data_IF_565451557872
#
_entry.id   IF_565451557872
#
_cell.length_a   1.000
_cell.length_b   1.000
_cell.length_c   1.000
_cell.angle_alpha   90.00
_cell.angle_beta   90.00
_cell.angle_gamma   90.00
#
_symmetry.space_group_name_H-M   'P 1'
#
loop_
_entity.id
_entity.type
_entity.pdbx_description
1 polymer ?
#
# COMPACT_ATOMS: atom_id res chain seq x y z
N UNK A 1 11.81 13.46 2.93
CA UNK A 1 11.76 12.18 3.54
C UNK A 1 11.78 11.83 4.86
N UNK A 2 10.91 11.43 5.14
CA UNK A 2 10.91 10.87 7.17
C UNK A 2 11.10 9.63 6.79
N UNK A 3 12.53 9.22 7.15
CA UNK A 3 12.51 7.36 7.16
C UNK A 3 12.27 7.27 8.12
N UNK A 4 11.27 6.24 8.21
CA UNK A 4 10.64 5.71 9.76
C UNK A 4 11.39 4.50 10.46
N UNK A 5 11.88 5.19 11.78
CA UNK A 5 13.25 4.39 11.96
C UNK A 5 12.77 2.97 12.03
N UNK A 6 11.23 2.37 12.13
CA UNK A 6 10.80 1.23 12.67
C UNK A 6 10.68 0.51 10.84
N UNK A 7 10.96 0.87 9.63
CA UNK A 7 11.31 0.56 8.52
C UNK A 7 12.21 -0.20 8.11
N UNK A 8 13.59 0.62 9.64
CA UNK A 8 15.06 -0.12 9.21
C UNK A 8 15.36 -1.02 10.53
N UNK A 9 14.95 -0.35 11.59
CA UNK A 9 15.01 -1.51 13.18
C UNK A 9 14.74 -2.94 13.07
N UNK A 10 13.47 -2.84 12.69
CA UNK A 10 12.95 -4.46 12.36
C UNK A 10 13.49 -4.98 11.73
N UNK A 11 13.83 -4.72 10.21
CA UNK A 11 14.78 -5.80 9.43
C UNK A 11 16.42 -5.93 9.89
N UNK A 12 17.10 -5.00 10.47
CA UNK A 12 18.08 -4.68 10.94
C UNK A 12 18.52 -5.71 12.61
N UNK A 13 16.60 -5.99 13.13
CA UNK A 13 16.67 -6.80 14.01
C UNK A 13 16.33 -8.21 13.88
N UNK A 14 16.33 -8.39 12.49
CA UNK A 14 15.81 -9.86 11.52
C UNK A 14 17.19 -9.96 11.33
N UNK A 15 17.89 -9.47 10.87
CA UNK A 15 18.87 -9.54 10.23
C UNK A 15 20.47 -10.18 11.39
N UNK A 16 20.65 -9.36 12.21
CA UNK A 16 21.28 -9.90 13.83
C UNK A 16 20.30 -11.19 14.40
N UNK A 17 18.97 -11.50 14.15
CA UNK A 17 18.94 -12.53 14.54
C UNK A 17 19.17 -13.52 13.77
N UNK A 18 19.33 -13.80 12.42
CA UNK A 18 19.89 -14.84 11.68
C UNK A 18 20.84 -14.76 11.08
N UNK A 19 21.53 -13.30 11.59
CA UNK A 19 23.50 -13.93 11.93
C UNK A 19 23.65 -15.27 12.97
N UNK A 20 23.17 -14.80 14.09
CA UNK A 20 23.29 -15.75 15.26
C UNK A 20 22.14 -17.21 14.97
N UNK A 21 21.37 -16.99 14.47
CA UNK A 21 20.21 -18.54 14.72
C UNK A 21 20.21 -19.30 13.86
N UNK A 22 20.28 -19.04 12.34
CA UNK A 22 19.95 -19.05 10.87
C UNK A 22 21.60 -19.35 10.09
N UNK A 23 21.74 -20.90 9.71
CA UNK A 23 22.82 -21.56 9.07
C UNK A 23 22.34 -21.28 7.51
N UNK A 24 23.00 -21.76 6.80
CA UNK A 24 22.43 -21.44 5.06
C UNK A 24 22.13 -22.81 4.97
N UNK A 25 21.74 -24.45 5.71
CA UNK A 25 21.16 -25.12 6.04
C UNK A 25 20.15 -25.41 6.46
N UNK A 26 19.69 -24.26 7.41
CA UNK A 26 18.39 -23.61 7.32
C UNK A 26 17.52 -23.03 6.56
N UNK A 27 18.10 -22.21 5.58
CA UNK A 27 17.75 -21.88 4.85
C UNK A 27 17.18 -22.69 3.37
N UNK A 28 18.17 -23.41 3.21
CA UNK A 28 17.84 -24.60 2.10
C UNK A 28 16.59 -25.07 3.06
N UNK A 29 16.26 -26.03 3.94
CA UNK A 29 15.22 -26.68 4.37
C UNK A 29 13.79 -26.17 4.88
N UNK A 30 14.01 -24.33 4.78
CA UNK A 30 12.70 -23.84 5.20
C UNK A 30 12.55 -23.43 3.50
N UNK A 31 13.26 -23.16 2.61
CA UNK A 31 13.40 -22.75 1.18
C UNK A 31 11.95 -23.31 0.64
N UNK A 32 11.57 -24.56 0.63
CA UNK A 32 10.32 -24.46 -0.11
C UNK A 32 9.10 -23.92 0.40
N UNK A 33 8.88 -23.72 2.13
CA UNK A 33 7.72 -23.10 2.75
C UNK A 33 7.92 -21.43 2.51
N UNK A 34 8.80 -21.21 2.16
CA UNK A 34 9.49 -19.93 2.43
C UNK A 34 8.83 -19.10 1.09
N UNK A 35 9.39 -19.65 0.35
CA UNK A 35 9.09 -19.49 -1.18
C UNK A 35 7.84 -19.80 -1.88
N UNK A 36 7.25 -20.45 -0.89
CA UNK A 36 5.35 -20.86 -1.21
C UNK A 36 4.82 -19.44 -0.13
N UNK A 37 5.08 -19.25 0.49
CA UNK A 37 4.42 -17.93 1.70
C UNK A 37 4.68 -16.48 0.61
N UNK A 38 5.76 -16.52 0.04
CA UNK A 38 6.39 -15.65 -0.91
C UNK A 38 5.12 -15.51 -2.27
N UNK A 39 5.27 -16.43 -2.67
CA UNK A 39 4.77 -16.59 -4.30
C UNK A 39 2.93 -16.25 -4.02
N UNK A 40 2.39 -16.26 -3.00
CA UNK A 40 1.15 -16.17 -2.69
C UNK A 40 0.95 -15.13 -2.23
N UNK A 41 2.01 -14.13 -1.47
CA UNK A 41 2.44 -12.50 -1.48
C UNK A 41 2.05 -11.95 -2.60
N UNK A 42 3.07 -12.43 -3.00
CA UNK A 42 3.71 -11.68 -4.82
C UNK A 42 2.46 -11.62 -5.66
N UNK A 43 1.38 -13.11 -5.18
CA UNK A 43 0.09 -12.89 -6.02
C UNK A 43 -0.86 -12.13 -5.79
N UNK A 44 -0.90 -11.99 -4.77
CA UNK A 44 -2.03 -10.83 -3.66
C UNK A 44 -1.80 -9.75 -4.01
N UNK A 45 -0.34 -9.79 -4.28
CA UNK A 45 -0.10 -7.51 -4.77
C UNK A 45 0.13 -7.53 -6.40
N UNK A 46 -0.14 -8.85 -7.15
CA UNK A 46 -0.06 -8.54 -8.82
C UNK A 46 -1.96 -8.42 -8.58
N UNK A 47 -2.43 -9.11 -8.26
CA UNK A 47 -4.16 -9.20 -8.19
C UNK A 47 -4.60 -7.54 -7.87
N UNK A 48 -4.40 -7.13 -7.36
CA UNK A 48 -4.06 -5.97 -6.27
C UNK A 48 -4.11 -4.93 -7.19
N UNK A 49 -2.82 -4.96 -8.33
CA UNK A 49 -2.14 -4.19 -8.88
C UNK A 49 -2.87 -3.86 -10.16
N UNK A 50 -3.76 -5.01 -10.98
CA UNK A 50 -4.28 -5.46 -12.00
C UNK A 50 -5.43 -5.03 -11.87
N UNK A 51 -5.91 -5.37 -10.44
CA UNK A 51 -7.42 -5.14 -9.99
C UNK A 51 -7.66 -3.58 -10.14
N UNK A 52 -6.63 -2.91 -9.85
CA UNK A 52 -6.90 -1.19 -9.23
C UNK A 52 -7.64 -1.20 -8.10
N UNK A 53 -7.40 0.43 -7.84
CA UNK A 53 -8.38 0.47 -6.45
C UNK A 53 -9.91 0.75 -6.74
N UNK A 54 -10.92 -0.14 -5.48
CA UNK A 54 -12.09 -0.02 -6.26
C UNK A 54 -12.53 1.74 -6.12
N UNK A 55 -12.83 2.31 -7.13
CA UNK A 55 -13.14 3.69 -7.55
C UNK A 55 -14.64 3.24 -8.33
N UNK A 56 -15.95 3.61 -7.63
CA UNK A 56 -17.12 3.29 -8.79
C UNK A 56 -17.66 4.32 -9.34
N UNK A 57 -17.41 5.84 -8.58
CA UNK A 57 -17.89 6.95 -9.63
C UNK A 57 -16.95 7.91 -9.75
N UNK A 58 -16.18 8.84 -10.81
CA UNK A 58 -15.81 9.72 -10.64
C UNK A 58 -16.03 11.22 -10.63
N UNK A 59 -17.08 11.42 -10.86
CA UNK A 59 -18.22 12.41 -11.63
C UNK A 59 -18.67 13.16 -10.61
N UNK A 60 -18.70 11.96 -9.24
CA UNK A 60 -19.25 12.56 -7.96
C UNK A 60 -18.31 13.44 -6.99
N UNK A 61 -17.06 13.54 -7.44
CA UNK A 61 -16.22 14.48 -6.59
C UNK A 61 -15.38 15.43 -7.71
N UNK A 62 -15.26 16.78 -6.90
CA UNK A 62 -14.42 17.95 -7.01
C UNK A 62 -13.49 17.38 -8.01
N UNK A 63 -12.70 18.34 -8.74
CA UNK A 63 -11.48 18.57 -9.62
C UNK A 63 -10.09 18.23 -8.78
N UNK A 64 -10.44 19.65 -7.23
CA UNK A 64 -9.23 18.70 -6.60
C UNK A 64 -9.61 17.80 -5.76
N UNK A 65 -10.85 16.77 -5.17
CA UNK A 65 -10.76 15.88 -4.53
C UNK A 65 -9.95 14.63 -5.25
N UNK A 66 -10.43 14.97 -6.47
CA UNK A 66 -9.82 13.89 -7.53
C UNK A 66 -8.38 13.98 -7.28
N UNK A 67 -7.92 14.87 -7.66
CA UNK A 67 -6.54 15.24 -7.70
C UNK A 67 -6.15 14.84 -6.39
N UNK A 68 -6.42 14.84 -5.22
CA UNK A 68 -6.12 14.23 -3.87
C UNK A 68 -5.73 12.96 -4.56
N UNK A 69 -7.33 12.19 -4.48
CA UNK A 69 -6.98 10.82 -4.69
C UNK A 69 -5.98 10.14 -5.61
N UNK A 70 -6.20 10.82 -6.82
CA UNK A 70 -5.30 10.05 -7.94
C UNK A 70 -3.80 10.21 -7.18
N UNK A 71 -3.40 11.07 -6.54
CA UNK A 71 -1.89 11.60 -5.83
C UNK A 71 -1.71 10.40 -4.79
N UNK A 72 -3.05 9.72 -3.93
CA UNK A 72 -2.58 8.95 -3.23
C UNK A 72 -2.73 7.58 -3.93
N UNK A 73 -3.17 7.40 -4.71
CA UNK A 73 -3.39 6.17 -5.59
C UNK A 73 -2.25 6.04 -6.32
N UNK A 74 -1.15 7.22 -7.12
CA UNK A 74 0.01 6.84 -7.53
C UNK A 74 0.76 6.37 -6.80
N UNK A 75 0.69 7.23 -4.83
CA UNK A 75 1.61 6.49 -4.25
C UNK A 75 1.39 5.20 -3.75
N UNK A 76 0.59 4.54 -3.45
CA UNK A 76 0.18 3.24 -3.62
C UNK A 76 0.24 2.37 -4.26
N UNK A 77 0.50 2.30 -5.74
CA UNK A 77 0.85 1.65 -6.51
C UNK A 77 2.46 1.47 -6.34
N UNK A 78 3.29 3.05 -6.28
CA UNK A 78 4.69 2.83 -6.29
C UNK A 78 5.03 2.09 -5.29
N UNK A 79 4.32 2.18 -3.77
CA UNK A 79 4.63 1.34 -2.26
C UNK A 79 4.29 -0.37 -3.14
N UNK A 80 3.02 -0.77 -3.81
CA UNK A 80 2.77 -1.96 -4.37
C UNK A 80 3.91 -2.60 -5.48
N UNK A 81 4.35 -1.71 -5.88
CA UNK A 81 5.52 -1.78 -7.10
C UNK A 81 7.07 -1.99 -6.53
N UNK A 82 7.07 -1.74 -5.04
CA UNK A 82 8.18 -1.55 -4.56
C UNK A 82 8.40 -2.74 -3.11
N UNK A 83 6.89 -3.24 -3.35
CA UNK A 83 7.10 -4.18 -2.55
C UNK A 83 7.46 -5.42 -3.23
N UNK A 84 6.44 -5.54 -4.63
CA UNK A 84 6.84 -6.81 -5.88
C UNK A 84 8.47 -7.09 -5.79
N UNK A 85 9.12 -5.81 -6.18
CA UNK A 85 10.97 -6.28 -6.12
C UNK A 85 11.23 -6.61 -4.94
N UNK A 86 10.89 -5.93 -4.04
CA UNK A 86 11.69 -6.56 -2.40
C UNK A 86 11.35 -8.21 -2.48
N UNK A 87 10.22 -8.52 -2.91
CA UNK A 87 9.69 -9.68 -2.30
C UNK A 87 10.48 -11.16 -3.62
N UNK A 88 10.77 -10.31 -5.19
CA UNK A 88 12.01 -10.84 -5.93
C UNK A 88 13.00 -11.00 -5.62
N UNK A 89 13.75 -9.81 -4.95
CA UNK A 89 15.03 -9.95 -4.35
C UNK A 89 15.21 -10.94 -3.58
N UNK A 90 14.26 -11.27 -2.25
CA UNK A 90 14.28 -11.54 -1.48
C UNK A 90 14.40 -13.53 -1.71
N UNK A 91 13.01 -13.59 -2.92
CA UNK A 91 13.16 -15.07 -3.05
C UNK A 91 14.41 -15.33 -4.26
N UNK A 92 15.15 -14.63 -4.61
CA UNK A 92 16.33 -14.35 -5.19
C UNK A 92 17.73 -14.97 -4.33
N UNK A 93 17.44 -14.26 -3.52
CA UNK A 93 18.49 -14.74 -2.55
C UNK A 93 18.33 -15.76 -1.69
N UNK A 94 17.05 -16.10 -1.38
CA UNK A 94 16.88 -17.79 -0.83
C UNK A 94 17.54 -19.15 -1.50
N UNK A 95 17.21 -18.38 -3.04
CA UNK A 95 17.69 -19.18 -4.20
C UNK A 95 18.68 -19.70 -4.24
N UNK A 96 19.48 -18.47 -4.24
CA UNK A 96 20.83 -18.22 -4.47
C UNK A 96 22.08 -18.48 -3.17
N UNK A 97 21.17 -18.56 -2.27
CA UNK A 97 22.24 -18.40 -1.33
C UNK A 97 22.98 -19.69 -0.63
N UNK A 98 22.92 -20.81 -1.04
CA UNK A 98 23.57 -21.48 -1.22
C UNK A 98 24.76 -21.98 -2.10
N UNK A 99 24.64 -21.59 -3.49
CA UNK A 99 25.41 -21.35 -3.93
C UNK A 99 26.07 -20.24 -4.40
N UNK A 100 25.74 -18.97 -3.35
CA UNK A 100 26.63 -17.95 -3.18
C UNK A 100 27.89 -18.54 -2.01
N UNK A 101 26.45 -19.09 -0.79
CA UNK A 101 27.60 -19.53 -0.08
C UNK A 101 28.97 -20.51 -0.56
N UNK A 102 28.95 -21.34 -1.23
CA UNK A 102 30.16 -22.11 -2.20
C UNK A 102 30.76 -21.45 -3.23
N UNK A 103 30.06 -20.68 -3.95
CA UNK A 103 31.31 -20.01 -4.70
C UNK A 103 31.69 -19.08 -4.00
N UNK A 104 31.63 -18.13 -2.96
CA UNK A 104 32.61 -16.96 -1.95
C UNK A 104 33.38 -18.26 -1.33
N UNK A 105 33.00 -19.88 -0.22
CA UNK A 105 34.22 -20.05 -0.01
C UNK A 105 34.99 -20.88 -0.86
N UNK A 106 34.70 -21.11 -1.79
CA UNK A 106 35.58 -21.64 -2.84
C UNK A 106 36.40 -20.54 -3.86
N UNK A 107 35.97 -19.26 -3.34
CA UNK A 107 37.30 -18.40 -4.24
C UNK A 107 38.26 -17.99 -3.46
N UNK A 108 39.29 -18.32 -3.92
CA UNK A 108 40.86 -18.14 -3.55
C UNK A 108 41.11 -16.76 -3.51
N UNK A 109 40.29 -15.91 -3.01
CA UNK A 109 40.43 -14.90 -2.78
C UNK A 109 40.21 -14.24 -1.63
N UNK A 110 39.40 -15.07 -0.95
CA UNK A 110 38.59 -14.78 0.59
C UNK A 110 39.46 -14.52 1.08
N UNK A 111 40.16 -13.23 2.41
CA UNK A 111 40.83 -13.80 3.43
C UNK A 111 40.13 -14.80 4.34
N UNK A 112 41.36 -15.77 4.86
CA UNK A 112 41.12 -16.32 5.96
C UNK A 112 39.95 -16.12 7.26
N UNK A 113 40.91 -14.39 7.34
CA UNK A 113 39.61 -13.88 8.47
C UNK A 113 38.36 -13.59 7.78
N UNK A 114 38.15 -13.68 6.74
CA UNK A 114 36.70 -13.61 6.53
C UNK A 114 36.42 -14.20 6.47
N UNK A 115 36.33 -15.46 6.17
CA UNK A 115 35.99 -16.57 5.76
C UNK A 115 34.93 -17.06 6.70
N UNK A 116 35.09 -17.13 8.33
CA UNK A 116 33.92 -17.66 9.25
C UNK A 116 32.49 -16.78 8.87
N UNK A 117 32.79 -15.36 8.56
CA UNK A 117 31.50 -14.64 8.37
C UNK A 117 30.81 -14.21 7.34
N UNK A 118 31.62 -15.51 6.64
CA UNK A 118 30.78 -15.48 4.81
C UNK A 118 29.23 -16.42 5.14
N UNK A 119 28.87 -17.18 5.57
CA UNK A 119 27.84 -18.00 6.49
C UNK A 119 26.77 -16.91 6.77
N UNK A 120 27.29 -16.56 8.25
CA UNK A 120 26.31 -15.58 8.90
C UNK A 120 25.99 -14.26 8.23
N UNK A 121 26.84 -13.38 7.26
CA UNK A 121 26.79 -12.70 6.54
C UNK A 121 25.65 -13.09 5.38
N UNK A 122 25.72 -13.98 4.68
CA UNK A 122 24.43 -14.55 3.67
C UNK A 122 23.44 -14.96 4.56
N UNK A 123 23.14 -15.23 6.17
CA UNK A 123 21.94 -15.54 6.19
C UNK A 123 21.31 -13.98 6.80
N UNK A 124 22.29 -13.16 7.30
CA UNK A 124 21.81 -11.76 7.68
C UNK A 124 21.47 -11.16 6.55
N UNK A 125 21.43 -11.09 5.45
CA UNK A 125 21.04 -10.71 4.30
C UNK A 125 19.62 -11.28 4.26
N UNK A 126 19.84 -12.44 4.24
CA UNK A 126 18.54 -13.32 3.61
C UNK A 126 17.28 -12.76 4.94
N UNK A 127 18.01 -12.69 6.26
CA UNK A 127 17.21 -12.57 7.23
C UNK A 127 16.50 -10.48 7.42
N UNK A 128 17.84 -10.30 7.24
CA UNK A 128 17.12 -8.30 6.72
C UNK A 128 15.96 -8.27 5.74
N UNK A 129 16.27 -9.27 4.39
CA UNK A 129 14.97 -9.06 3.24
C UNK A 129 14.03 -9.58 3.58
N UNK A 130 13.83 -10.47 4.50
CA UNK A 130 12.48 -11.35 4.48
C UNK A 130 11.57 -10.29 5.59
N UNK A 131 12.61 -9.83 7.15
CA UNK A 131 12.16 -9.14 7.83
C UNK A 131 11.49 -7.83 7.46
N UNK A 132 12.44 -7.29 6.04
CA UNK A 132 11.65 -6.36 5.48
C UNK A 132 10.52 -6.17 4.50
N UNK A 133 10.41 -7.46 3.92
CA UNK A 133 9.14 -7.94 3.07
C UNK A 133 8.07 -7.65 4.08
N UNK A 134 8.03 -8.24 5.12
CA UNK A 134 7.27 -8.29 6.18
C UNK A 134 6.59 -6.98 6.91
N UNK A 135 8.05 -6.34 7.13
CA UNK A 135 7.38 -4.81 7.57
C UNK A 135 6.93 -4.03 6.37
N UNK A 136 7.52 -4.07 5.01
CA UNK A 136 6.43 -3.53 4.52
C UNK A 136 5.36 -4.09 3.62
N UNK A 137 4.98 -5.00 3.73
CA UNK A 137 3.45 -5.59 3.63
C UNK A 137 2.81 -4.44 4.69
N UNK A 138 3.25 -4.43 6.10
CA UNK A 138 2.61 -3.75 6.94
C UNK A 138 2.11 -2.27 6.65
N UNK A 139 3.68 -1.79 6.09
CA UNK A 139 3.37 -0.25 5.47
C UNK A 139 2.20 0.17 4.27
N UNK A 140 2.23 -1.31 3.11
CA UNK A 140 1.03 -1.47 2.26
C UNK A 140 -0.28 -1.42 3.15
N UNK A 141 -0.36 -2.11 4.24
CA UNK A 141 -2.02 -2.28 4.43
C UNK A 141 -2.34 -1.21 5.08
N UNK A 142 -1.36 -0.01 5.50
CA UNK A 142 -1.60 0.88 6.21
C UNK A 142 -2.23 1.60 5.55
N UNK A 143 -1.24 2.04 4.34
CA UNK A 143 -1.56 2.87 3.30
C UNK A 143 -2.76 2.75 2.59
N UNK A 144 -3.46 1.64 2.72
CA UNK A 144 -4.45 1.25 1.92
C UNK A 144 -5.73 1.32 2.84
N UNK A 145 -5.52 1.11 4.25
CA UNK A 145 -6.43 2.03 5.25
C UNK A 145 -6.67 3.23 5.22
N UNK A 146 -5.84 3.98 5.02
CA UNK A 146 -5.64 5.80 4.93
C UNK A 146 -6.52 5.77 3.87
N UNK A 147 -6.13 5.12 2.26
CA UNK A 147 -6.93 5.38 1.30
C UNK A 147 -8.28 5.48 0.97
N UNK A 148 -8.87 4.27 1.87
CA UNK A 148 -10.12 3.73 2.41
C UNK A 148 -10.66 4.88 3.10
N UNK A 149 -10.37 5.65 3.98
CA UNK A 149 -10.51 6.21 5.37
C UNK A 149 -10.67 7.33 4.36
N UNK A 150 -9.94 8.29 3.41
CA UNK A 150 -9.91 9.29 2.50
C UNK A 150 -11.11 9.56 1.56
N UNK A 151 -11.31 8.25 1.17
CA UNK A 151 -12.39 7.65 0.44
C UNK A 151 -13.95 7.85 0.93
N UNK A 152 -14.35 7.27 2.12
CA UNK A 152 -15.20 7.47 2.82
C UNK A 152 -15.32 9.50 3.23
N UNK A 153 -14.70 10.22 3.81
CA UNK A 153 -14.29 11.26 4.15
C UNK A 153 -14.67 12.00 2.94
N UNK A 154 -14.33 11.81 1.71
CA UNK A 154 -14.29 12.26 -0.01
C UNK A 154 -16.02 12.04 -0.49
N UNK A 155 -16.40 10.93 0.51
CA UNK A 155 -17.73 10.64 -0.19
C UNK A 155 -18.84 11.17 0.93
N UNK A 156 -18.55 11.12 2.00
CA UNK A 156 -19.54 12.21 3.05
C UNK A 156 -19.88 13.49 2.83
N UNK A 157 -18.64 14.38 2.42
CA UNK A 157 -18.46 15.29 1.90
C UNK A 157 -18.98 15.86 0.29
N UNK A 158 -19.21 14.50 -0.23
CA UNK A 158 -19.81 14.96 -1.59
C UNK A 158 -21.37 15.09 -1.53
N UNK A 159 -21.37 13.64 -0.61
CA UNK A 159 -23.24 13.71 0.12
C UNK A 159 -24.18 14.99 0.33
N UNK A 160 -23.00 15.28 1.25
CA UNK A 160 -23.41 16.67 2.03
C UNK A 160 -23.72 17.70 0.97
N UNK A 161 -22.45 17.77 0.41
CA UNK A 161 -22.57 18.71 -0.34
C UNK A 161 -23.77 19.14 -1.70
N UNK A 162 -24.16 18.00 -1.87
CA UNK A 162 -25.45 17.34 -3.18
C UNK A 162 -26.69 17.46 -2.13
N UNK A 163 -26.84 17.58 -0.71
CA UNK A 163 -27.76 17.76 0.06
C UNK A 163 -28.00 19.17 -0.13
N UNK A 164 -26.65 19.76 0.35
CA UNK A 164 -27.05 21.26 0.23
C UNK A 164 -27.01 21.71 -0.87
N UNK A 165 -27.24 21.29 -1.94
CA UNK A 165 -27.68 21.85 -3.26
C UNK A 165 -29.31 21.58 -3.84
N UNK A 166 -29.60 20.38 -3.18
CA UNK A 166 -30.71 20.32 -3.16
C UNK A 166 -31.80 20.91 -2.26
N UNK A 167 -31.31 21.30 -1.15
CA UNK A 167 -31.99 22.42 -0.04
C UNK A 167 -32.00 23.78 -0.39
N UNK A 168 -30.88 24.43 -1.10
CA UNK A 168 -30.59 25.57 -1.47
C UNK A 168 -31.66 25.76 -3.06
N UNK A 169 -31.88 24.56 -3.88
CA UNK A 169 -32.45 24.27 -4.90
C UNK A 169 -34.35 24.23 -4.54
N UNK A 170 -34.37 23.75 -3.11
CA UNK A 170 -35.96 23.68 -2.90
C UNK A 170 -36.13 24.75 -2.21
N UNK A 171 -35.32 25.83 -1.31
CA UNK A 171 -35.98 27.16 -0.55
C UNK A 171 -36.19 28.17 -1.83
N UNK A 172 -35.01 28.30 -2.80
CA UNK A 172 -34.95 29.00 -4.03
C UNK A 172 -36.25 28.55 -4.64
N UNK A 173 -36.79 27.58 -4.81
CA UNK A 173 -38.19 26.92 -5.61
C UNK A 173 -39.32 27.64 -3.95
N UNK A 174 -39.07 27.56 -2.98
CA UNK A 174 -40.12 27.91 -2.23
C UNK A 174 -40.53 29.49 -1.89
N UNK A 175 -39.79 30.32 -2.41
CA UNK A 175 -39.61 31.99 -2.00
C UNK A 175 -40.81 32.40 -3.17
N UNK A 176 -41.27 31.60 -4.01
CA UNK A 176 -42.14 31.99 -4.61
C UNK A 176 -43.62 31.46 -4.81
N UNK A 177 -44.40 31.81 -4.09
CA UNK A 177 -46.04 32.15 -4.09
C UNK A 177 -46.08 33.01 -5.06
N UNK A 178 -46.45 31.85 -6.13
CA UNK A 178 -47.78 33.38 -7.27
C UNK A 178 -48.85 33.24 -6.63
N UNK A 179 -49.33 33.90 -5.88
CA UNK A 179 -50.74 34.22 -5.57
C UNK A 179 -51.16 34.75 -6.74
N UNK A 180 -51.97 33.85 -7.07
CA UNK A 180 -53.02 34.18 -8.42
C UNK A 180 -53.51 34.42 -7.75
N UNK A 181 -53.98 36.00 -7.77
CA UNK A 181 -55.34 36.57 -7.07
C UNK A 181 -56.53 36.17 -7.90
N UNK A 182 -57.62 35.41 -6.95
CA UNK A 182 -58.91 34.69 -7.72
C UNK A 182 -59.56 35.88 -8.61
N UNK A 183 -59.74 35.11 -10.04
CA UNK A 183 -60.33 36.50 -10.65
C UNK A 183 -61.71 36.94 -10.06
N UNK A 184 -61.99 38.14 -9.88
CA UNK A 184 -62.45 38.90 -9.62
C UNK A 184 -62.44 39.68 -8.22
N UNK A 185 -61.15 39.75 -7.59
CA UNK A 185 -61.21 40.23 -6.57
C UNK A 185 -61.06 41.62 -7.37
N UNK A 186 -62.37 42.60 -6.58
CA UNK A 186 -61.64 44.44 -6.91
C UNK A 186 -63.13 44.46 -8.25
N UNK A 187 -64.02 44.10 -8.13
CA UNK A 187 -65.02 44.48 -8.92
C UNK A 187 -66.06 45.33 -7.87
N UNK A 188 -65.88 46.49 -8.07
CA UNK A 188 -66.70 47.83 -8.00
C UNK A 188 -68.31 47.58 -8.44
N UNK A 189 -68.95 47.38 -7.05
CA UNK A 189 -70.35 47.39 -7.79
C UNK A 189 -71.11 49.11 -8.09
N UNK A 190 -71.58 48.80 -9.40
CA UNK A 190 -72.14 50.04 -9.76
C UNK A 190 -73.66 49.75 -10.04
#
# INVERSE_FOLDING_TARGET
MKINWSHLAIPVAGAAAAWELASVAFWEAAKPSLLTAMSVIAAGVLVRLARGLPFNNPDQFALDEVRQIAGAIKRSIRALRALIAVVFLAMGSLVFAKAINTALLAATYIPVKVAPYVEPGISAVVGFLLTYVFVRIFAVIKGDVSLADLQSDLLVKAVERKQADRFDKTLAKSDAPTMKNPEGYGKIIQ
#
